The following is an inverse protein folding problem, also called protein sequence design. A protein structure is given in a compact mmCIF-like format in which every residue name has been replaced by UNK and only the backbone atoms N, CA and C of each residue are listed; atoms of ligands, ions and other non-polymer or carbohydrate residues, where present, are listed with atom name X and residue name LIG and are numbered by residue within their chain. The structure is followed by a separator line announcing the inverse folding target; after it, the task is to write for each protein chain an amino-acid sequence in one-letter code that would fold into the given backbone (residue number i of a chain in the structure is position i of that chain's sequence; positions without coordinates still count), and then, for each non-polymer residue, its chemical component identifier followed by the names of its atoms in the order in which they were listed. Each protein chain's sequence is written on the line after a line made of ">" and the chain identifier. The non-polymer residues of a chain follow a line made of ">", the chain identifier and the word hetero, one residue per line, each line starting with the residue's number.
data_IF_991856352797
#
_entry.id   IF_991856352797
#
_cell.length_a   1.000
_cell.length_b   1.000
_cell.length_c   1.000
_cell.angle_alpha   90.00
_cell.angle_beta   90.00
_cell.angle_gamma   90.00
#
_symmetry.space_group_name_H-M   'P 1'
#
loop_
_entity.id
_entity.type
_entity.pdbx_description
1 polymer ?
#
# COMPACT_ATOMS: atom_id res chain seq x y z
N UNK A 1 -7.92 13.96 12.09
CA UNK A 1 -8.46 12.84 12.99
C UNK A 1 -8.09 13.66 14.48
N UNK A 2 -8.62 13.54 15.32
CA UNK A 2 -7.65 14.07 16.65
C UNK A 2 -6.10 12.99 16.98
N UNK A 3 -4.89 13.80 16.68
CA UNK A 3 -4.27 13.21 16.35
C UNK A 3 -3.21 13.06 17.87
N UNK A 4 -4.51 13.43 19.01
CA UNK A 4 -3.62 12.80 20.22
C UNK A 4 -4.52 11.78 20.50
N UNK A 5 -4.93 11.12 20.46
CA UNK A 5 -5.22 9.42 20.22
C UNK A 5 -4.43 8.40 19.19
N UNK A 6 -3.57 9.11 18.51
CA UNK A 6 -2.73 8.56 18.06
C UNK A 6 -1.24 7.97 19.16
N UNK A 7 -1.04 6.72 19.03
CA UNK A 7 0.64 6.41 19.59
C UNK A 7 1.57 7.42 18.67
N UNK A 8 2.84 7.28 19.34
CA UNK A 8 3.76 7.91 19.65
C UNK A 8 3.89 7.69 17.76
N UNK A 9 4.56 6.09 17.43
CA UNK A 9 5.23 6.22 16.39
C UNK A 9 3.94 6.23 15.11
N UNK A 10 3.13 6.54 14.91
CA UNK A 10 1.66 6.56 14.69
C UNK A 10 2.02 8.22 14.07
N UNK A 11 2.23 8.96 15.12
CA UNK A 11 1.82 10.11 15.76
C UNK A 11 2.96 10.88 14.63
N UNK A 12 4.08 10.45 14.77
CA UNK A 12 5.33 10.57 14.23
C UNK A 12 4.98 10.22 12.53
N UNK A 13 4.48 8.93 12.36
CA UNK A 13 3.89 8.96 10.72
C UNK A 13 3.31 9.91 10.13
N UNK A 14 2.19 10.32 11.26
CA UNK A 14 1.12 10.97 10.58
C UNK A 14 1.86 12.70 10.23
N UNK A 15 2.79 13.21 11.33
CA UNK A 15 3.74 14.43 10.90
C UNK A 15 4.43 14.41 9.37
N UNK A 16 4.59 13.58 9.09
CA UNK A 16 5.16 13.13 7.70
C UNK A 16 4.08 13.08 6.66
N UNK A 17 3.33 12.08 6.63
CA UNK A 17 2.13 12.20 6.16
C UNK A 17 1.78 13.04 5.14
N UNK A 18 1.65 14.04 6.00
CA UNK A 18 0.21 15.13 6.12
C UNK A 18 0.66 16.23 5.99
N UNK A 19 2.19 16.32 6.57
CA UNK A 19 2.84 17.39 5.52
C UNK A 19 2.64 17.33 4.32
N UNK A 20 2.81 15.92 3.72
CA UNK A 20 3.01 16.17 2.07
C UNK A 20 1.51 16.02 1.18
N UNK A 21 0.68 15.54 2.34
CA UNK A 21 -0.79 15.43 1.74
C UNK A 21 -1.70 15.87 3.07
N UNK A 22 -1.54 17.21 3.30
CA UNK A 22 -2.37 17.65 4.23
C UNK A 22 -4.35 17.40 4.41
N UNK A 23 -4.51 17.47 2.89
CA UNK A 23 -5.85 16.64 2.63
C UNK A 23 -6.04 15.15 3.26
N UNK A 24 -4.89 14.88 3.06
CA UNK A 24 -5.30 13.13 3.56
C UNK A 24 -5.59 12.77 5.11
N UNK A 25 -5.51 13.96 5.94
CA UNK A 25 -6.07 13.97 7.63
C UNK A 25 -7.59 13.53 7.52
N UNK A 26 -8.50 13.67 6.90
CA UNK A 26 -9.67 14.17 6.99
C UNK A 26 -10.04 12.39 7.00
N UNK A 27 -9.40 11.41 6.11
CA UNK A 27 -9.72 10.56 6.00
C UNK A 27 -8.89 9.16 6.84
N UNK A 28 -8.05 10.17 7.75
CA UNK A 28 -7.36 9.32 8.76
C UNK A 28 -8.13 9.26 10.27
N UNK A 29 -7.83 7.90 10.41
CA UNK A 29 -8.64 7.73 11.72
C UNK A 29 -7.28 6.81 12.96
N UNK A 30 -7.52 6.81 14.22
CA UNK A 30 -7.12 6.34 14.74
C UNK A 30 -7.47 4.71 15.64
N UNK A 31 -6.97 3.61 15.26
CA UNK A 31 -7.79 2.37 16.14
C UNK A 31 -7.09 2.02 17.15
N UNK A 32 -8.23 1.60 18.25
CA UNK A 32 -7.78 1.00 18.67
C UNK A 32 -7.48 -0.03 19.34
N UNK A 33 -8.62 -1.11 18.19
CA UNK A 33 -8.72 -2.66 18.70
C UNK A 33 -9.23 -3.08 16.93
N UNK A 34 -8.43 -4.38 16.40
CA UNK A 34 -8.85 -5.19 15.38
C UNK A 34 -9.14 -6.14 15.99
N UNK A 35 -10.29 -7.34 15.39
CA UNK A 35 -10.58 -8.20 16.17
C UNK A 35 -9.57 -9.38 16.05
N UNK A 36 -8.93 -9.06 14.57
CA UNK A 36 -8.02 -10.06 14.00
C UNK A 36 -7.00 -10.28 13.88
N UNK A 37 -6.40 -8.91 14.91
CA UNK A 37 -4.80 -8.78 14.97
C UNK A 37 -4.71 -8.61 16.62
N UNK A 38 -4.35 -9.48 16.96
CA UNK A 38 -4.00 -9.28 18.77
C UNK A 38 -2.40 -8.43 18.68
N UNK A 39 -2.02 -8.02 17.67
CA UNK A 39 -0.57 -7.62 17.95
C UNK A 39 -0.88 -5.74 17.94
N UNK A 40 -1.93 -5.56 17.39
CA UNK A 40 -2.48 -3.84 17.51
C UNK A 40 -2.68 -3.24 18.39
N UNK A 41 -1.13 -2.25 18.32
CA UNK A 41 -1.52 -1.37 19.73
C UNK A 41 -2.58 -0.39 19.43
N UNK A 42 -2.71 0.05 20.53
CA UNK A 42 -4.02 1.18 20.35
C UNK A 42 -3.35 2.96 19.56
N UNK A 43 -4.35 3.23 19.26
CA UNK A 43 -3.62 4.63 18.45
C UNK A 43 -2.85 4.40 17.54
N UNK A 44 -3.53 3.10 16.71
CA UNK A 44 -2.34 2.89 15.66
C UNK A 44 -3.12 4.07 14.34
N UNK A 45 -2.35 4.32 13.58
CA UNK A 45 -2.97 5.41 12.28
C UNK A 45 -3.32 4.32 11.14
N UNK A 46 -4.36 4.45 10.73
CA UNK A 46 -4.99 4.03 9.70
C UNK A 46 -5.64 5.50 8.20
N UNK A 47 -5.02 5.84 7.39
CA UNK A 47 -5.68 6.05 6.17
C UNK A 47 -5.66 5.68 4.85
N UNK A 48 -7.37 5.39 4.54
CA UNK A 48 -8.08 5.03 3.30
C UNK A 48 -8.17 5.84 2.51
N UNK A 49 -7.42 6.22 1.09
CA UNK A 49 -8.18 6.70 0.30
C UNK A 49 -8.70 6.34 -0.77
N UNK A 50 -9.50 6.84 -1.85
CA UNK A 50 -10.31 6.45 -2.73
C UNK A 50 -9.75 6.86 -3.77
N UNK A 51 -8.79 5.83 -4.91
CA UNK A 51 -8.39 6.00 -6.00
C UNK A 51 -9.79 6.40 -7.19
N UNK A 52 -8.97 7.72 -7.91
CA UNK A 52 -9.40 8.31 -9.16
C UNK A 52 -10.01 7.57 -9.85
N UNK A 53 -9.37 5.81 -9.80
CA UNK A 53 -9.55 4.86 -11.07
C UNK A 53 -10.87 4.07 -10.67
N UNK A 54 -12.09 4.17 -11.51
CA UNK A 54 -13.45 3.69 -11.18
C UNK A 54 -13.28 2.17 -11.59
N UNK A 55 -11.91 1.49 -12.30
CA UNK A 55 -11.79 0.41 -12.04
C UNK A 55 -11.69 -0.55 -10.82
N UNK A 56 -10.81 0.50 -9.98
CA UNK A 56 -10.76 -0.05 -8.35
C UNK A 56 -11.73 -0.11 -7.69
N UNK A 57 -12.00 -0.54 -6.95
CA UNK A 57 -13.15 -0.97 -5.69
C UNK A 57 -12.60 -0.60 -4.33
N UNK A 58 -11.40 -1.51 -4.24
CA UNK A 58 -10.33 -1.64 -3.32
C UNK A 58 -10.06 0.26 -3.06
N UNK A 59 -9.46 0.47 -1.47
CA UNK A 59 -8.89 1.78 -1.45
C UNK A 59 -7.45 1.04 -1.43
N UNK A 60 -6.55 2.70 -1.33
CA UNK A 60 -5.17 2.39 -1.23
C UNK A 60 -4.95 2.92 0.85
N UNK A 61 -4.82 2.04 1.40
CA UNK A 61 -4.23 2.04 3.06
C UNK A 61 -3.14 2.19 3.22
N UNK A 62 -2.96 2.91 4.32
CA UNK A 62 -1.53 3.00 5.29
C UNK A 62 -2.08 2.73 6.43
N UNK A 63 -1.10 1.96 7.01
CA UNK A 63 -0.95 1.49 8.96
C UNK A 63 0.59 1.48 8.72
N UNK A 64 -0.08 1.68 10.55
CA UNK A 64 1.42 1.99 11.59
C UNK A 64 1.77 1.17 12.32
N UNK A 65 1.39 -0.50 12.31
CA UNK A 65 1.57 -0.86 13.56
C UNK A 65 2.64 -1.74 13.59
N UNK A 66 3.16 -2.19 14.54
CA UNK A 66 4.52 -2.68 14.99
C UNK A 66 5.65 -1.89 14.48
N UNK A 67 6.00 -0.68 14.66
CA UNK A 67 6.93 -0.13 14.13
C UNK A 67 7.51 -0.21 12.65
N UNK A 68 6.38 -0.01 11.94
CA UNK A 68 6.24 -0.51 10.29
C UNK A 68 5.26 0.36 9.67
N UNK A 69 5.64 1.25 8.34
CA UNK A 69 4.45 1.42 7.38
C UNK A 69 4.37 0.61 6.60
N UNK A 70 2.92 0.03 6.51
CA UNK A 70 2.67 -0.59 5.31
C UNK A 70 1.28 -0.26 4.63
N UNK A 71 1.81 -0.18 3.75
CA UNK A 71 1.29 0.44 2.13
C UNK A 71 0.44 -1.40 1.43
N UNK A 72 -0.96 -0.75 1.47
CA UNK A 72 -2.22 -1.67 1.06
C UNK A 72 -2.53 -0.81 -0.07
N UNK A 73 -2.56 -1.82 -0.98
CA UNK A 73 -2.37 -1.31 -2.50
C UNK A 73 -3.32 -2.01 -2.95
N UNK A 74 -3.68 -2.03 -4.02
CA UNK A 74 -4.95 -2.58 -5.19
C UNK A 74 -4.33 -3.99 -5.09
N UNK A 75 -5.58 -5.06 -5.55
CA UNK A 75 -5.21 -6.35 -5.78
C UNK A 75 -4.82 -7.26 -4.83
N UNK A 76 -4.76 -6.60 -3.06
CA UNK A 76 -4.25 -7.57 -2.35
C UNK A 76 -2.57 -7.74 -2.47
N UNK A 77 -2.16 -6.54 -3.22
CA UNK A 77 -0.79 -5.93 -3.17
C UNK A 77 -0.79 -5.41 -1.62
N UNK A 78 0.42 -5.37 -0.84
CA UNK A 78 0.57 -4.87 0.24
C UNK A 78 2.33 -4.95 0.40
N UNK A 79 2.93 -3.81 0.79
CA UNK A 79 4.59 -3.76 1.53
C UNK A 79 4.63 -3.23 2.58
N UNK A 80 5.84 -3.48 3.21
CA UNK A 80 5.91 -3.16 4.52
C UNK A 80 7.69 -2.43 4.29
N UNK A 81 7.27 -1.67 5.29
CA UNK A 81 8.54 -0.46 5.21
C UNK A 81 8.69 -0.47 7.05
N UNK A 82 9.90 -0.74 7.28
CA UNK A 82 10.24 -1.18 8.65
C UNK A 82 11.11 -0.49 9.40
N UNK A 83 11.61 -0.12 10.67
CA UNK A 83 12.21 0.22 11.37
C UNK A 83 13.29 -1.02 11.21
N UNK A 84 14.76 -0.95 11.29
CA UNK A 84 15.41 -2.00 11.35
C UNK A 84 15.92 -1.25 12.67
N UNK A 85 16.56 -1.86 13.44
CA UNK A 85 17.57 -1.49 14.31
C UNK A 85 18.50 -1.37 14.35
N UNK A 86 18.88 -1.94 13.66
CA UNK A 86 20.88 -1.83 13.12
C UNK A 86 21.50 -0.53 12.87
N UNK A 87 20.67 0.10 11.62
CA UNK A 87 21.34 1.12 10.90
C UNK A 87 20.40 1.72 10.07
N UNK A 88 19.81 3.01 10.58
CA UNK A 88 19.17 4.34 9.36
C UNK A 88 18.54 5.16 10.07
N UNK A 89 18.54 6.27 9.61
CA UNK A 89 17.80 7.73 9.97
C UNK A 89 16.34 7.29 10.52
N UNK A 90 15.80 7.52 11.85
CA UNK A 90 14.69 7.01 12.63
C UNK A 90 13.91 7.56 11.76
N UNK A 91 13.32 8.54 10.18
CA UNK A 91 13.05 8.58 9.42
C UNK A 91 12.61 7.82 7.75
N UNK A 92 14.17 7.11 7.80
CA UNK A 92 14.21 6.89 6.30
C UNK A 92 13.23 6.12 5.71
N UNK A 93 12.81 4.98 6.94
CA UNK A 93 11.28 4.07 6.04
C UNK A 93 10.29 5.06 6.01
N UNK A 94 10.03 5.62 6.58
CA UNK A 94 8.62 6.82 6.68
C UNK A 94 9.36 7.50 5.61
N UNK A 95 10.12 8.11 5.25
CA UNK A 95 10.42 8.43 3.50
C UNK A 95 10.18 7.75 2.62
N UNK A 96 10.66 6.13 2.85
CA UNK A 96 10.68 5.53 1.49
C UNK A 96 9.21 5.07 1.10
N UNK A 97 8.44 5.00 2.78
CA UNK A 97 7.15 4.44 1.98
C UNK A 97 6.11 5.98 1.54
N UNK A 98 6.65 7.18 1.86
CA UNK A 98 6.13 8.07 1.19
C UNK A 98 6.69 8.13 -0.13
N UNK A 99 7.72 8.09 -0.98
CA UNK A 99 8.38 7.92 -2.16
C UNK A 99 7.38 6.82 -2.67
N UNK A 100 7.35 5.79 -2.36
CA UNK A 100 6.31 4.43 -2.31
C UNK A 100 4.89 5.25 -2.96
N UNK A 101 4.05 5.73 -2.12
CA UNK A 101 2.97 6.68 -2.16
C UNK A 101 2.85 7.65 -3.33
N UNK A 102 4.29 8.77 -3.19
CA UNK A 102 3.88 9.56 -3.90
C UNK A 102 3.86 8.80 -5.50
N UNK A 103 4.89 7.34 -5.97
CA UNK A 103 4.84 6.75 -7.17
C UNK A 103 3.77 6.20 -6.95
N UNK A 104 2.94 5.89 -6.69
CA UNK A 104 1.65 5.48 -7.17
C UNK A 104 0.57 6.30 -7.20
N UNK A 105 0.84 7.51 -6.63
CA UNK A 105 -0.27 8.54 -6.96
C UNK A 105 0.20 9.22 -8.41
N UNK A 106 1.54 9.54 -8.59
CA UNK A 106 2.00 9.92 -9.89
C UNK A 106 2.04 9.08 -11.06
N UNK A 107 1.26 7.84 -10.79
CA UNK A 107 1.80 6.56 -11.52
C UNK A 107 2.73 6.21 -12.32
N UNK A 108 4.02 6.65 -11.43
CA UNK A 108 5.46 5.89 -11.79
C UNK A 108 5.68 4.45 -11.62
N UNK A 109 4.65 4.44 -10.73
CA UNK A 109 4.60 2.66 -10.32
C UNK A 109 3.06 2.29 -10.94
N UNK A 110 3.00 0.80 -11.44
CA UNK A 110 1.51 -0.25 -11.52
C UNK A 110 1.93 -1.32 -10.93
N UNK A 111 0.57 -1.55 -10.57
CA UNK A 111 0.48 -2.37 -8.95
C UNK A 111 -0.20 -3.96 -10.18
N UNK A 112 0.50 -4.76 -10.34
CA UNK A 112 0.20 -6.12 -10.89
C UNK A 112 -0.58 -7.51 -9.65
N UNK A 113 -1.07 -7.70 -10.58
CA UNK A 113 -1.89 -8.95 -9.93
C UNK A 113 -2.05 -10.25 -10.90
N UNK A 114 -1.85 -11.53 -10.47
CA UNK A 114 -2.12 -13.04 -11.42
C UNK A 114 -2.92 -13.58 -10.32
N UNK A 115 -3.56 -14.51 -11.68
CA UNK A 115 -5.04 -15.45 -11.16
C UNK A 115 -4.31 -16.45 -11.77
N UNK A 116 -4.74 -17.66 -11.10
CA UNK A 116 -5.49 -18.93 -11.82
C UNK A 116 -6.30 -19.66 -11.51
N UNK A 117 -7.78 -19.91 -11.90
CA UNK A 117 -8.71 -20.52 -12.25
C UNK A 117 -9.25 -19.90 -10.91
N UNK A 118 -9.67 -18.54 -11.05
CA UNK A 118 -10.24 -17.49 -10.77
C UNK A 118 -9.58 -17.30 -8.95
N UNK A 119 -8.59 -17.99 -8.70
CA UNK A 119 -7.84 -17.23 -7.54
C UNK A 119 -6.54 -16.83 -7.72
N UNK A 120 -6.34 -15.84 -6.58
CA UNK A 120 -4.91 -15.07 -6.46
C UNK A 120 -4.06 -16.06 -6.17
N UNK A 121 -2.66 -15.55 -7.10
CA UNK A 121 -1.60 -16.32 -7.11
C UNK A 121 -0.10 -15.76 -6.43
N UNK A 122 -0.27 -14.77 -6.60
CA UNK A 122 0.51 -13.48 -6.68
C UNK A 122 0.30 -11.67 -7.07
N UNK A 123 1.19 -11.34 -6.44
CA UNK A 123 1.22 -9.82 -6.62
C UNK A 123 2.45 -8.98 -6.59
N UNK A 124 2.75 -8.16 -7.55
CA UNK A 124 3.78 -7.57 -7.46
C UNK A 124 3.56 -5.90 -7.94
N UNK A 125 4.57 -5.10 -7.78
CA UNK A 125 5.05 -3.55 -8.76
C UNK A 125 5.70 -3.66 -9.76
N UNK A 126 5.63 -2.69 -10.55
CA UNK A 126 7.17 -2.70 -11.81
C UNK A 126 7.00 -0.53 -11.79
N UNK A 127 7.52 0.11 -12.37
CA UNK A 127 7.87 1.02 -12.51
C UNK A 127 6.74 0.98 -14.45
N UNK A 128 6.28 2.70 -14.38
CA UNK A 128 5.87 2.08 -15.64
C UNK A 128 6.58 1.97 -16.89
N UNK A 129 7.47 2.12 -16.92
CA UNK A 129 8.04 1.37 -18.38
C UNK A 129 8.81 -0.14 -18.20
N UNK A 130 8.06 -0.91 -16.88
CA UNK A 130 9.21 -1.91 -16.68
C UNK A 130 8.12 -3.22 -16.54
N UNK A 131 8.59 -4.47 -16.60
CA UNK A 131 7.81 -5.64 -16.83
C UNK A 131 8.06 -5.81 -15.35
N UNK A 132 6.64 -6.46 -15.07
CA UNK A 132 6.30 -6.57 -13.34
C UNK A 132 7.48 -8.14 -12.94
N UNK A 133 8.12 -8.12 -12.36
CA UNK A 133 8.64 -9.63 -11.31
C UNK A 133 7.71 -11.13 -11.67
N UNK A 134 7.94 -11.82 -12.57
CA UNK A 134 6.89 -12.67 -12.11
C UNK A 134 7.36 -13.95 -11.55
N UNK A 135 9.00 -13.85 -11.62
CA UNK A 135 10.18 -15.26 -11.14
C UNK A 135 9.57 -15.77 -9.86
N UNK A 136 8.61 -15.10 -8.78
CA UNK A 136 8.09 -15.55 -7.68
C UNK A 136 6.80 -16.49 -7.77
N UNK A 137 6.50 -16.85 -9.30
CA UNK A 137 5.35 -17.45 -9.39
C UNK A 137 5.49 -19.23 -9.38
N UNK A 138 4.92 -20.04 -8.54
CA UNK A 138 5.26 -21.41 -8.62
C UNK A 138 4.03 -21.99 -9.57
N UNK A 139 3.29 -21.28 -9.93
CA UNK A 139 2.23 -21.83 -11.09
C UNK A 139 1.50 -20.64 -12.49
N UNK A 140 1.27 -21.26 -13.65
CA UNK A 140 1.33 -20.52 -15.10
C UNK A 140 -0.34 -19.90 -14.32
N UNK A 141 0.28 -18.69 -14.06
CA UNK A 141 -1.13 -17.64 -14.76
C UNK A 141 -2.40 -18.19 -15.81
N UNK A 142 -3.52 -17.96 -15.58
CA UNK A 142 -4.29 -17.64 -16.90
C UNK A 142 -5.16 -16.30 -16.63
N UNK A 143 -4.62 -15.48 -15.65
CA UNK A 143 -5.39 -13.96 -16.06
C UNK A 143 -4.04 -13.15 -15.31
N UNK A 144 -3.93 -12.22 -15.68
CA UNK A 144 -3.03 -11.23 -15.43
C UNK A 144 -4.07 -9.70 -15.72
N UNK A 145 -3.72 -8.97 -13.99
CA UNK A 145 -4.74 -7.81 -13.55
C UNK A 145 -3.60 -6.61 -13.38
N UNK A 146 -3.67 -5.53 -14.27
CA UNK A 146 -2.42 -4.69 -14.04
C UNK A 146 -3.07 -3.31 -14.17
N UNK A 147 -3.10 -2.51 -12.87
CA UNK A 147 -4.26 -1.64 -12.47
C UNK A 147 -3.06 -0.22 -11.83
N UNK A 148 -3.60 1.04 -12.02
CA UNK A 148 -2.96 2.19 -12.13
C UNK A 148 -3.95 3.47 -11.03
N UNK A 149 -2.92 4.43 -10.44
CA UNK A 149 -3.76 5.08 -9.88
C UNK A 149 -5.17 6.14 -10.24
N UNK A 150 -5.13 6.52 -11.95
CA UNK A 150 -5.54 7.09 -12.68
C UNK A 150 -6.59 6.19 -13.19
N UNK A 151 -5.78 4.78 -13.97
CA UNK A 151 -6.19 3.97 -14.76
C UNK A 151 -5.50 3.63 -15.91
N UNK A 152 -4.12 5.17 -16.27
CA UNK A 152 -3.80 5.21 -17.22
C UNK A 152 -3.02 4.11 -17.85
N UNK A 153 -2.77 3.10 -17.08
CA UNK A 153 -1.77 2.03 -17.75
C UNK A 153 -2.97 0.78 -17.56
N UNK A 154 -3.87 0.35 -16.89
CA UNK A 154 -4.71 -0.57 -16.66
C UNK A 154 -4.66 -1.62 -17.84
N UNK A 155 -4.21 -3.05 -17.49
CA UNK A 155 -4.35 -3.88 -18.66
C UNK A 155 -5.09 -5.06 -17.60
N UNK A 156 -5.76 -5.78 -18.44
CA UNK A 156 -6.21 -7.36 -18.37
C UNK A 156 -5.96 -7.92 -19.14
N UNK A 157 -4.86 -9.34 -19.30
CA UNK A 157 -4.55 -10.24 -20.16
C UNK A 157 -5.03 -11.70 -19.50
N UNK A 158 -5.72 -12.65 -20.40
CA UNK A 158 -6.40 -13.22 -20.03
C UNK A 158 -5.40 -14.27 -21.02
N UNK A 159 -4.99 -15.54 -20.39
CA UNK A 159 -3.94 -16.51 -21.30
C UNK A 159 -4.46 -17.93 -21.95
N UNK A 160 -4.82 -18.56 -22.54
CA UNK A 160 -5.48 -19.96 -23.18
C UNK A 160 -4.41 -21.05 -22.14
N UNK A 161 -5.27 -21.49 -21.81
CA UNK A 161 -4.66 -22.37 -20.62
C UNK A 161 -5.12 -24.17 -21.84
#
# INVERSE_FOLDING_TARGET
>A
MRRERLNEYSRFVADYLFRQWPEWEEFAKAIDYYPDDPELEPGTLVVKIKPPNPGIKERLEIWTYSNKVTVVAFKLFHTHFEWFDDVRDEAEHVLEAIRFLQDIISEEVKITAWRRRGKWIGGSYAKRDEQPDDSFLTERPDEFIQVSWNGTYDLVKKYET
#
